data_IF_829116999195
#
_entry.id   IF_829116999195
#
_cell.length_a   1.000
_cell.length_b   1.000
_cell.length_c   1.000
_cell.angle_alpha   90.00
_cell.angle_beta   90.00
_cell.angle_gamma   90.00
#
_symmetry.space_group_name_H-M   'P 1'
#
loop_
_entity.id
_entity.type
_entity.pdbx_description
1 polymer ?
#
# COMPACT_ATOMS: atom_id res chain seq x y z
N UNK A 1 -54.01 35.61 -21.25
CA UNK A 1 -52.75 36.76 -21.89
C UNK A 1 -51.52 35.77 -21.69
N UNK A 2 -50.81 35.84 -22.16
CA UNK A 2 -49.68 34.91 -22.68
C UNK A 2 -48.40 35.23 -21.81
N UNK A 3 -47.74 33.57 -21.64
CA UNK A 3 -46.28 33.41 -21.63
C UNK A 3 -45.56 32.26 -20.93
N UNK A 4 -44.73 31.73 -22.00
CA UNK A 4 -44.31 30.88 -21.91
C UNK A 4 -42.78 30.30 -21.82
N UNK A 5 -42.44 28.83 -21.67
CA UNK A 5 -40.82 28.79 -21.43
C UNK A 5 -40.42 29.37 -19.61
N UNK A 6 -39.60 28.37 -18.94
CA UNK A 6 -38.74 27.28 -19.77
C UNK A 6 -38.15 26.58 -18.06
N UNK A 7 -37.73 25.13 -17.97
CA UNK A 7 -36.53 24.32 -18.19
C UNK A 7 -35.85 24.72 -16.78
N UNK A 8 -34.94 23.53 -15.91
CA UNK A 8 -34.15 23.07 -15.01
C UNK A 8 -33.71 23.95 -13.95
N UNK A 9 -33.44 23.43 -12.94
CA UNK A 9 -32.17 23.31 -12.74
C UNK A 9 -32.23 22.67 -10.83
N UNK A 10 -31.12 21.82 -10.53
CA UNK A 10 -31.04 20.57 -9.41
C UNK A 10 -30.47 22.01 -8.47
N UNK A 11 -31.03 22.49 -7.33
CA UNK A 11 -30.83 23.28 -6.43
C UNK A 11 -30.29 22.34 -5.58
N UNK A 12 -28.94 22.06 -5.86
CA UNK A 12 -27.68 21.09 -4.84
C UNK A 12 -27.30 22.91 -4.53
N UNK A 13 -27.20 22.48 -3.04
CA UNK A 13 -27.09 23.92 -2.58
C UNK A 13 -25.39 24.34 -2.19
N UNK A 14 -24.57 25.18 -2.90
CA UNK A 14 -23.28 25.30 -2.70
C UNK A 14 -22.62 25.13 -1.49
N UNK A 15 -21.24 24.11 -1.53
CA UNK A 15 -20.41 23.97 -0.61
C UNK A 15 -19.75 25.20 -0.54
N UNK A 16 -19.67 26.12 0.86
CA UNK A 16 -18.54 27.06 1.67
C UNK A 16 -17.28 26.69 0.88
N UNK A 17 -16.84 27.59 0.55
CA UNK A 17 -15.28 28.36 -0.36
C UNK A 17 -14.25 27.76 0.86
N UNK A 18 -13.97 26.17 0.32
CA UNK A 18 -12.54 26.09 0.30
C UNK A 18 -11.30 27.25 0.09
N UNK A 19 -10.28 27.33 0.86
CA UNK A 19 -9.31 28.56 0.57
C UNK A 19 -8.70 28.20 -0.58
N UNK A 20 -8.64 28.82 -1.47
CA UNK A 20 -8.61 29.69 -2.78
C UNK A 20 -7.24 29.24 -3.22
N UNK A 21 -6.33 29.29 -2.07
CA UNK A 21 -4.64 28.92 -2.56
C UNK A 21 -4.36 27.45 -2.65
N UNK A 22 -5.34 26.90 -1.90
CA UNK A 22 -5.25 24.92 -1.84
C UNK A 22 -5.22 24.70 -3.31
N UNK A 23 -6.25 24.97 -3.74
CA UNK A 23 -6.84 25.03 -5.29
C UNK A 23 -5.97 25.42 -6.51
N UNK A 24 -5.38 26.63 -6.30
CA UNK A 24 -4.70 27.10 -7.11
C UNK A 24 -3.27 26.61 -7.08
N UNK A 25 -2.88 26.20 -6.34
CA UNK A 25 -1.61 25.05 -5.91
C UNK A 25 -1.35 23.87 -6.25
N UNK A 26 -2.89 22.93 -6.31
CA UNK A 26 -2.57 21.77 -6.64
C UNK A 26 -2.80 22.28 -8.18
N UNK A 27 -3.93 22.63 -9.21
CA UNK A 27 -3.84 23.21 -10.06
C UNK A 27 -2.53 23.66 -11.07
N UNK A 28 -1.75 24.08 -10.32
CA UNK A 28 -0.82 25.15 -10.81
C UNK A 28 0.59 23.75 -11.17
N UNK A 29 0.29 22.92 -9.93
CA UNK A 29 1.17 22.15 -9.91
C UNK A 29 0.74 21.02 -11.27
N UNK A 30 -0.65 20.63 -10.92
CA UNK A 30 -0.98 19.89 -11.86
C UNK A 30 -0.80 20.15 -13.36
N UNK A 31 -0.74 20.97 -13.63
CA UNK A 31 -0.44 21.87 -15.05
C UNK A 31 1.14 22.18 -15.36
N UNK A 32 2.01 22.10 -14.28
CA UNK A 32 3.59 21.70 -14.15
C UNK A 32 3.75 20.83 -15.09
N UNK A 33 3.48 19.82 -13.99
CA UNK A 33 3.00 18.07 -14.47
C UNK A 33 3.03 17.85 -15.84
N UNK A 34 2.21 18.33 -16.45
CA UNK A 34 1.52 17.98 -17.70
C UNK A 34 2.68 19.05 -18.67
N UNK A 35 2.99 20.06 -18.32
CA UNK A 35 3.95 20.63 -19.49
C UNK A 35 5.08 19.27 -19.39
N UNK A 36 6.01 19.42 -18.06
CA UNK A 36 6.90 18.56 -18.21
C UNK A 36 6.74 16.93 -19.15
N UNK A 37 5.59 16.45 -18.97
CA UNK A 37 5.61 15.46 -19.70
C UNK A 37 5.30 15.31 -21.01
N UNK A 38 4.97 16.52 -21.60
CA UNK A 38 4.53 17.04 -23.11
C UNK A 38 5.55 17.21 -23.98
N UNK A 39 6.85 17.93 -22.83
CA UNK A 39 8.03 17.92 -22.68
C UNK A 39 9.09 17.27 -23.43
N UNK A 40 8.65 16.07 -22.32
CA UNK A 40 9.89 14.67 -22.51
C UNK A 40 9.04 14.09 -23.65
N UNK A 41 8.01 13.84 -24.00
CA UNK A 41 7.40 13.11 -25.13
C UNK A 41 7.16 13.44 -26.09
N UNK A 42 7.98 14.87 -26.70
CA UNK A 42 8.58 15.65 -28.16
C UNK A 42 9.83 15.33 -28.26
N UNK A 43 10.72 15.28 -26.95
CA UNK A 43 11.54 15.60 -26.71
C UNK A 43 12.52 13.78 -27.59
N UNK A 44 11.86 12.70 -26.86
CA UNK A 44 11.81 11.68 -26.96
C UNK A 44 11.47 11.14 -29.01
N UNK A 45 10.41 11.67 -29.41
CA UNK A 45 10.14 11.36 -30.81
C UNK A 45 10.92 12.32 -31.51
N UNK A 46 11.71 13.38 -30.93
CA UNK A 46 12.40 13.98 -31.92
C UNK A 46 13.60 13.06 -31.95
N UNK A 47 14.00 12.97 -30.90
CA UNK A 47 15.55 11.77 -30.67
C UNK A 47 14.81 10.42 -31.61
N UNK A 48 13.94 10.02 -31.60
CA UNK A 48 13.63 8.84 -32.45
C UNK A 48 14.08 8.88 -33.99
N UNK A 49 12.89 10.51 -34.21
CA UNK A 49 13.05 10.95 -35.44
C UNK A 49 14.49 10.65 -36.15
N UNK A 50 15.66 11.64 -35.50
CA UNK A 50 17.04 12.06 -35.46
C UNK A 50 17.79 10.59 -36.11
N UNK A 51 17.44 9.50 -35.34
CA UNK A 51 18.13 8.18 -35.50
C UNK A 51 17.59 7.38 -36.62
N UNK A 52 17.35 7.60 -37.45
CA UNK A 52 16.87 7.13 -38.47
C UNK A 52 17.70 8.19 -40.18
N UNK A 53 18.49 8.41 -39.94
CA UNK A 53 20.08 8.50 -40.86
C UNK A 53 21.01 7.61 -40.69
N UNK A 54 21.38 7.13 -41.80
CA UNK A 54 22.20 5.82 -41.98
C UNK A 54 22.80 5.37 -41.36
N UNK A 55 22.50 3.54 -41.61
CA UNK A 55 23.51 2.68 -41.33
C UNK A 55 23.66 2.19 -42.61
N UNK A 56 24.76 1.98 -43.11
CA UNK A 56 24.95 1.15 -44.71
C UNK A 56 25.46 0.16 -44.50
N UNK A 57 24.70 -1.04 -44.84
CA UNK A 57 25.41 -2.61 -44.42
C UNK A 57 26.61 -2.93 -45.46
N UNK A 58 27.93 -3.29 -45.12
CA UNK A 58 28.89 -4.09 -46.08
C UNK A 58 28.85 -5.48 -45.54
N UNK A 59 28.45 -6.69 -46.33
CA UNK A 59 28.51 -7.87 -46.46
C UNK A 59 29.60 -8.14 -47.17
N UNK A 60 31.33 -8.99 -46.81
CA UNK A 60 31.93 -9.72 -47.75
C UNK A 60 32.04 -10.95 -46.88
N UNK A 61 32.40 -11.63 -47.51
CA UNK A 61 32.77 -13.49 -47.46
C UNK A 61 33.75 -13.31 -46.90
N UNK A 62 33.92 -14.83 -46.68
CA UNK A 62 35.07 -15.74 -46.51
C UNK A 62 35.33 -16.58 -47.83
N UNK A 63 36.49 -17.97 -48.32
CA UNK A 63 37.35 -18.21 -47.69
C UNK A 63 38.71 -18.00 -48.47
N UNK A 64 40.20 -18.17 -47.72
CA UNK A 64 40.47 -19.02 -47.73
C UNK A 64 41.99 -19.28 -47.78
N UNK A 65 42.70 -20.68 -46.75
CA UNK A 65 43.99 -21.48 -46.90
C UNK A 65 45.17 -20.62 -46.60
N UNK A 66 45.94 -20.89 -45.39
CA UNK A 66 47.07 -21.01 -45.01
C UNK A 66 48.41 -21.80 -46.45
N UNK A 67 49.70 -21.45 -46.40
CA UNK A 67 50.36 -21.86 -45.28
C UNK A 67 51.89 -21.43 -45.11
N UNK A 68 52.76 -21.32 -43.75
CA UNK A 68 54.08 -21.84 -43.78
C UNK A 68 55.45 -20.26 -43.47
N UNK A 69 55.84 -20.54 -42.21
CA UNK A 69 57.23 -20.73 -41.56
C UNK A 69 58.76 -20.23 -42.27
N UNK A 70 59.65 -20.09 -41.71
CA UNK A 70 60.02 -19.33 -40.32
C UNK A 70 61.52 -18.62 -40.74
N UNK A 71 61.91 -17.90 -39.42
CA UNK A 71 62.81 -17.27 -39.70
C UNK A 71 63.50 -16.60 -38.50
N UNK A 72 64.34 -16.76 -37.27
CA UNK A 72 65.34 -15.96 -36.72
C UNK A 72 66.84 -16.64 -37.12
N UNK A 73 67.79 -16.17 -36.74
CA UNK A 73 68.77 -15.39 -35.22
C UNK A 73 69.55 -13.91 -35.64
N UNK A 74 70.48 -14.00 -34.74
CA UNK A 74 71.48 -12.91 -34.14
C UNK A 74 72.74 -12.46 -34.59
N UNK A 75 73.69 -11.83 -33.69
CA UNK A 75 73.63 -11.02 -32.91
C UNK A 75 75.33 -9.86 -32.87
N UNK A 76 75.29 -9.31 -31.84
CA UNK A 76 76.57 -8.94 -31.15
C UNK A 76 76.32 -7.54 -29.81
N UNK A 77 77.71 -7.49 -29.27
CA UNK A 77 78.14 -7.28 -27.98
C UNK A 77 79.20 -7.00 -27.99
N UNK A 78 80.29 -6.37 -27.13
CA UNK A 78 79.99 -6.35 -25.69
C UNK A 78 81.06 -5.15 -24.64
N UNK A 79 81.98 -5.07 -24.18
CA UNK A 79 82.07 -4.79 -22.61
C UNK A 79 83.05 -3.88 -21.90
N UNK A 80 83.42 -4.05 -21.17
CA UNK A 80 83.08 -4.41 -19.41
C UNK A 80 83.21 -3.66 -18.48
N UNK A 81 82.87 -4.21 -17.01
CA UNK A 81 83.62 -4.88 -15.69
C UNK A 81 83.12 -4.13 -14.16
N UNK A 82 82.80 -5.49 -13.56
CA UNK A 82 82.44 -5.08 -11.99
C UNK A 82 83.49 -4.75 -11.30
N UNK A 83 83.36 -5.74 -9.90
CA UNK A 83 82.03 -6.51 -9.14
C UNK A 83 82.16 -5.91 -7.53
N UNK A 84 81.07 -6.39 -7.08
CA UNK A 84 80.74 -6.00 -5.31
C UNK A 84 81.18 -4.57 -4.54
N UNK A 85 80.12 -4.95 -3.53
CA UNK A 85 80.06 -4.18 -2.00
C UNK A 85 78.41 -4.01 -1.87
N UNK A 86 78.10 -4.76 -1.02
CA UNK A 86 77.06 -4.53 0.15
C UNK A 86 75.78 -3.75 0.37
N UNK A 87 75.08 -4.59 0.11
CA UNK A 87 73.22 -4.51 1.21
C UNK A 87 72.80 -3.11 1.37
N UNK A 88 71.62 -2.99 1.01
CA UNK A 88 70.09 -1.55 0.80
C UNK A 88 70.31 -1.07 1.97
N UNK A 89 70.14 -0.03 2.52
CA UNK A 89 69.10 0.57 3.15
C UNK A 89 67.59 0.99 3.23
N UNK A 90 66.70 0.22 3.72
CA UNK A 90 65.25 0.04 3.67
C UNK A 90 64.59 1.66 3.87
N UNK A 91 63.72 1.80 3.03
CA UNK A 91 62.61 2.79 2.95
C UNK A 91 61.15 1.81 3.85
N UNK A 92 60.25 2.77 4.18
CA UNK A 92 59.08 1.71 4.27
C UNK A 92 58.14 1.11 3.38
N UNK A 93 57.64 -0.05 3.60
CA UNK A 93 56.42 -0.65 3.53
C UNK A 93 54.98 -0.25 3.50
N UNK A 94 55.02 0.43 1.92
CA UNK A 94 53.61 0.52 1.79
C UNK A 94 52.49 -0.65 1.80
N UNK A 95 51.90 -0.95 2.15
CA UNK A 95 51.25 -2.09 2.70
C UNK A 95 50.38 -1.98 1.07
N UNK A 96 50.42 -3.78 0.44
CA UNK A 96 50.06 -3.86 -0.80
C UNK A 96 48.20 -4.68 0.29
N UNK A 97 47.58 -4.15 0.10
CA UNK A 97 46.13 -4.67 0.32
C UNK A 97 45.94 -5.78 -0.94
N UNK A 98 45.76 -7.31 -0.14
CA UNK A 98 45.37 -8.10 -1.27
C UNK A 98 43.95 -8.24 -1.45
N UNK A 99 43.31 -7.55 -2.26
CA UNK A 99 41.65 -7.48 -2.84
C UNK A 99 41.41 -9.27 -2.63
N UNK A 100 40.69 -9.73 -1.80
CA UNK A 100 40.01 -10.74 -1.31
C UNK A 100 38.80 -10.57 -2.83
N UNK A 101 38.57 -11.20 -3.61
CA UNK A 101 36.96 -11.28 -4.07
C UNK A 101 36.02 -12.17 -3.70
N UNK A 102 35.10 -10.92 -2.66
CA UNK A 102 34.14 -11.89 -1.84
C UNK A 102 32.93 -12.33 -3.01
N UNK A 103 32.62 -13.02 -2.92
CA UNK A 103 31.90 -13.81 -3.55
C UNK A 103 30.41 -13.23 -4.06
N UNK A 104 30.16 -12.83 -4.63
CA UNK A 104 28.62 -12.35 -5.12
C UNK A 104 27.69 -13.35 -4.94
N UNK A 105 27.04 -13.72 -4.24
CA UNK A 105 25.90 -14.92 -4.29
C UNK A 105 25.32 -14.24 -5.06
N UNK A 106 25.10 -14.91 -6.26
CA UNK A 106 24.11 -14.94 -7.55
C UNK A 106 22.34 -14.56 -6.54
N UNK A 107 22.14 -13.39 -6.76
CA UNK A 107 20.54 -13.52 -6.54
C UNK A 107 19.55 -14.49 -6.99
N UNK A 108 19.00 -14.83 -6.72
CA UNK A 108 18.47 -16.03 -6.87
C UNK A 108 17.26 -15.73 -7.47
N UNK A 109 16.72 -15.61 -9.12
CA UNK A 109 15.56 -14.81 -9.33
C UNK A 109 14.22 -15.06 -8.36
N UNK A 110 13.55 -14.15 -7.79
CA UNK A 110 11.89 -14.13 -7.17
C UNK A 110 11.43 -15.71 -7.93
N UNK A 111 10.56 -16.45 -6.85
CA UNK A 111 9.64 -17.72 -7.62
C UNK A 111 8.99 -16.97 -7.94
N UNK A 112 8.64 -17.63 -9.20
CA UNK A 112 7.31 -17.01 -10.38
C UNK A 112 6.32 -17.98 -9.76
N UNK A 113 5.59 -17.20 -9.50
CA UNK A 113 3.94 -17.60 -8.60
C UNK A 113 3.26 -18.39 -9.95
N UNK A 114 2.83 -19.65 -9.61
CA UNK A 114 1.94 -20.18 -10.58
C UNK A 114 0.34 -20.12 -10.18
N UNK A 115 -0.08 -20.16 -11.25
CA UNK A 115 -1.46 -20.53 -11.15
C UNK A 115 -1.93 -21.89 -10.47
N UNK A 116 -2.59 -21.55 -9.40
CA UNK A 116 -3.42 -22.08 -8.58
C UNK A 116 -2.59 -22.27 -6.98
N UNK A 117 -1.41 -21.82 -7.12
CA UNK A 117 0.04 -21.39 -5.95
C UNK A 117 -1.21 -20.68 -5.00
N UNK A 118 -0.38 -20.52 -3.47
CA UNK A 118 -0.69 -19.44 -2.65
C UNK A 118 -0.46 -18.03 -3.14
N UNK A 119 -1.14 -17.35 -2.68
CA UNK A 119 -1.78 -15.95 -3.28
C UNK A 119 -0.43 -15.43 -2.14
N UNK A 120 1.14 -15.17 -2.10
CA UNK A 120 1.57 -14.12 -1.53
C UNK A 120 1.22 -12.94 -1.42
N UNK A 121 1.38 -12.60 0.05
CA UNK A 121 1.09 -10.87 0.20
C UNK A 121 1.20 -9.99 -0.23
N UNK A 122 2.35 -10.00 -1.23
CA UNK A 122 2.76 -9.08 -2.21
C UNK A 122 1.75 -8.96 -3.23
N UNK A 123 0.85 -9.70 -3.25
CA UNK A 123 0.18 -10.02 -4.49
C UNK A 123 -1.42 -9.46 -4.50
N UNK A 124 -1.83 -9.56 -2.81
CA UNK A 124 -3.18 -8.91 -2.44
C UNK A 124 -3.02 -7.65 -1.84
N UNK A 125 -4.37 -7.05 -1.82
CA UNK A 125 -4.50 -5.76 -0.96
C UNK A 125 -5.83 -5.69 -0.51
N UNK A 126 -5.76 -5.25 1.25
CA UNK A 126 -7.03 -5.64 1.87
C UNK A 126 -6.92 -3.78 1.48
N UNK A 127 -8.44 -3.96 1.87
CA UNK A 127 -8.80 -2.33 2.41
C UNK A 127 -10.34 -2.76 3.21
N UNK A 128 -10.49 -1.84 4.42
CA UNK A 128 -11.63 -1.17 4.79
C UNK A 128 -12.10 -0.68 4.12
N UNK A 129 -13.64 -0.76 4.72
CA UNK A 129 -15.10 0.34 4.02
C UNK A 129 -16.22 0.34 5.36
N UNK A 130 -16.26 1.91 5.49
CA UNK A 130 -18.01 2.10 6.85
C UNK A 130 -18.56 2.30 5.89
N UNK A 131 -19.91 2.25 6.25
CA UNK A 131 -21.17 2.57 5.92
C UNK A 131 -21.59 4.03 5.55
N UNK A 132 -20.57 4.38 6.80
CA UNK A 132 -20.76 6.43 6.96
C UNK A 132 -19.41 6.54 7.16
N UNK A 133 -19.18 7.92 7.44
CA UNK A 133 -17.94 8.74 7.80
C UNK A 133 -17.97 9.22 9.39
N UNK A 134 -19.31 9.01 9.75
CA UNK A 134 -19.85 9.59 11.07
C UNK A 134 -20.80 8.67 11.51
N UNK A 135 -20.73 8.75 12.88
CA UNK A 135 -22.12 7.78 13.60
C UNK A 135 -22.49 8.63 14.84
N UNK A 136 -23.63 7.90 15.69
CA UNK A 136 -23.65 8.44 17.32
C UNK A 136 -23.28 7.01 17.80
N UNK A 137 -23.32 7.87 19.43
CA UNK A 137 -22.97 6.32 19.81
C UNK A 137 -24.54 5.66 20.59
N UNK A 138 -24.53 4.37 19.89
CA UNK A 138 -25.73 3.53 20.12
C UNK A 138 -26.22 2.54 18.72
N UNK A 139 -24.94 3.67 17.17
CA UNK A 139 -25.77 3.18 16.13
C UNK A 139 -24.55 2.06 16.00
N UNK A 140 -24.76 1.39 15.22
CA UNK A 140 -23.95 0.11 14.63
C UNK A 140 -23.23 0.02 13.59
N UNK A 141 -22.29 0.73 13.17
CA UNK A 141 -21.50 0.65 11.82
C UNK A 141 -21.13 -0.88 11.35
N UNK A 142 -21.28 -0.49 9.97
CA UNK A 142 -20.90 -1.71 9.60
C UNK A 142 -19.70 -1.69 8.98
N UNK A 143 -18.53 -2.85 9.14
CA UNK A 143 -17.19 -2.38 8.28
C UNK A 143 -17.34 -3.58 7.23
N UNK A 144 -17.07 -3.06 6.19
CA UNK A 144 -16.67 -4.20 4.71
C UNK A 144 -15.11 -3.91 4.83
N UNK A 145 -14.95 -5.45 4.57
CA UNK A 145 -13.54 -5.78 4.46
C UNK A 145 -13.39 -6.13 2.68
N UNK A 146 -12.35 -5.95 2.23
CA UNK A 146 -12.49 -6.39 1.07
C UNK A 146 -10.91 -6.85 0.70
N UNK A 147 -10.79 -8.32 0.02
CA UNK A 147 -9.89 -8.43 -0.44
C UNK A 147 -9.73 -8.41 -1.67
N UNK A 148 -8.38 -8.10 -2.48
CA UNK A 148 -8.07 -8.12 -3.63
C UNK A 148 -6.77 -8.06 -4.28
N UNK A 149 -7.07 -9.23 -5.04
CA UNK A 149 -5.52 -9.60 -6.14
C UNK A 149 -5.15 -8.78 -6.88
N UNK A 150 -4.08 -8.23 -6.16
CA UNK A 150 -3.49 -7.19 -7.31
C UNK A 150 -2.11 -7.35 -8.30
N UNK A 151 -2.28 -8.85 -8.19
CA UNK A 151 -1.12 -9.96 -8.69
C UNK A 151 -1.71 -9.87 -10.31
N UNK A 152 -1.06 -10.48 -10.90
CA UNK A 152 -1.25 -10.55 -12.37
C UNK A 152 -1.35 -12.15 -12.92
N UNK A 153 -1.26 -13.11 -11.91
CA UNK A 153 -1.38 -14.99 -11.85
C UNK A 153 -2.37 -14.71 -10.64
N UNK A 154 -3.73 -15.91 -10.79
CA UNK A 154 -4.38 -16.84 -10.41
C UNK A 154 -3.79 -17.35 -9.39
N UNK A 155 -4.32 -17.29 -8.06
CA UNK A 155 -3.96 -17.84 -6.87
C UNK A 155 -4.71 -17.89 -5.78
N UNK A 156 -4.64 -18.58 -4.52
CA UNK A 156 -5.52 -19.05 -3.59
C UNK A 156 -5.39 -18.34 -2.30
N UNK A 157 -6.27 -17.65 -1.83
CA UNK A 157 -5.96 -17.55 -0.29
C UNK A 157 -7.04 -17.41 0.54
N UNK A 158 -6.75 -18.55 1.63
CA UNK A 158 -7.87 -18.06 3.14
C UNK A 158 -8.36 -16.86 3.42
N UNK A 159 -9.54 -16.85 3.25
CA UNK A 159 -10.48 -15.20 3.37
C UNK A 159 -11.16 -15.68 5.00
N UNK A 160 -11.34 -16.47 5.20
CA UNK A 160 -12.31 -16.97 6.22
C UNK A 160 -12.20 -16.66 7.48
N UNK A 161 -13.14 -16.41 8.40
CA UNK A 161 -13.52 -15.70 9.54
C UNK A 161 -12.39 -16.02 10.75
N UNK A 162 -11.26 -17.28 10.64
CA UNK A 162 -10.31 -17.26 11.10
C UNK A 162 -8.95 -16.60 11.12
N UNK A 163 -8.61 -15.95 9.91
CA UNK A 163 -8.03 -15.09 9.29
C UNK A 163 -8.23 -13.78 9.31
N UNK A 164 -9.50 -13.40 8.76
CA UNK A 164 -9.85 -11.83 8.32
C UNK A 164 -10.21 -11.22 9.36
N UNK A 165 -9.80 -10.05 10.44
CA UNK A 165 -10.39 -9.66 11.33
C UNK A 165 -10.51 -7.61 10.87
N UNK A 166 -11.44 -7.21 11.16
CA UNK A 166 -11.55 -6.04 11.43
C UNK A 166 -11.02 -5.54 12.84
N UNK A 167 -10.65 -4.24 12.71
CA UNK A 167 -9.85 -4.00 14.10
C UNK A 167 -10.20 -2.42 14.09
N UNK A 168 -10.64 -1.85 15.59
CA UNK A 168 -10.97 -0.19 15.99
C UNK A 168 -9.57 -0.15 16.68
N UNK A 169 -9.26 0.98 16.06
CA UNK A 169 -7.98 1.54 16.61
C UNK A 169 -8.81 3.23 17.11
N UNK A 170 -7.71 3.60 18.24
CA UNK A 170 -7.82 4.92 18.80
C UNK A 170 -6.96 5.44 18.11
N UNK A 171 -6.68 7.07 17.66
CA UNK A 171 -6.12 7.91 16.93
C UNK A 171 -4.61 7.55 17.53
N UNK A 172 -4.45 7.15 18.81
CA UNK A 172 -3.09 6.82 19.65
C UNK A 172 -2.72 5.56 18.96
N UNK A 173 -2.94 4.89 18.50
CA UNK A 173 -2.93 3.48 17.67
C UNK A 173 -3.28 2.35 18.79
N UNK A 174 -4.07 2.54 19.79
CA UNK A 174 -4.44 1.58 20.84
C UNK A 174 -5.39 0.61 20.54
N UNK A 175 -5.10 -0.35 20.43
CA UNK A 175 -6.21 -1.38 19.72
C UNK A 175 -7.18 -1.27 20.57
N UNK A 176 -8.76 -1.04 20.28
CA UNK A 176 -10.11 -0.87 21.11
C UNK A 176 -10.80 -1.95 21.09
N UNK A 177 -11.10 -2.43 20.20
CA UNK A 177 -12.03 -3.97 19.27
C UNK A 177 -11.38 -4.86 17.99
N UNK A 178 -11.85 -5.73 18.16
CA UNK A 178 -11.55 -6.76 17.17
C UNK A 178 -13.02 -7.56 16.76
N UNK A 179 -13.51 -8.07 15.73
CA UNK A 179 -14.43 -9.32 15.28
C UNK A 179 -14.03 -10.30 15.90
N UNK A 180 -12.90 -10.63 15.78
CA UNK A 180 -12.60 -12.17 16.58
C UNK A 180 -12.09 -12.08 17.90
N UNK A 181 -12.32 -11.23 19.09
CA UNK A 181 -11.99 -10.99 20.42
C UNK A 181 -13.01 -11.82 21.09
N UNK A 182 -14.24 -12.00 20.57
CA UNK A 182 -15.62 -12.36 21.11
C UNK A 182 -16.59 -13.25 20.94
N UNK A 183 -16.52 -13.44 19.36
CA UNK A 183 -16.48 -14.54 17.96
C UNK A 183 -15.75 -15.46 17.38
N UNK A 184 -14.86 -15.90 18.19
CA UNK A 184 -13.86 -16.45 17.18
C UNK A 184 -14.25 -18.12 16.37
N UNK A 185 -13.84 -17.33 14.93
CA UNK A 185 -14.42 -18.39 14.59
C UNK A 185 -13.13 -19.86 13.86
N UNK A 186 -13.45 -20.66 13.89
CA UNK A 186 -12.40 -21.65 12.88
C UNK A 186 -12.27 -21.79 11.35
N UNK A 187 -13.63 -21.35 10.86
CA UNK A 187 -13.95 -21.41 9.30
C UNK A 187 -13.18 -20.79 8.45
N UNK A 188 -12.47 -21.65 7.62
CA UNK A 188 -11.93 -21.72 7.07
C UNK A 188 -12.55 -21.15 5.38
N UNK A 189 -12.14 -19.89 4.29
CA UNK A 189 -12.65 -19.58 3.52
C UNK A 189 -11.61 -19.76 2.17
N UNK A 190 -11.14 -20.98 1.82
CA UNK A 190 -10.11 -20.76 0.70
C UNK A 190 -10.85 -20.15 -0.49
N UNK A 191 -10.43 -19.17 -1.07
CA UNK A 191 -10.55 -18.67 -2.43
C UNK A 191 -9.87 -18.65 -3.31
N UNK A 192 -9.97 -18.97 -4.73
CA UNK A 192 -9.21 -18.45 -5.74
C UNK A 192 -9.47 -17.16 -6.47
N UNK A 193 -8.34 -16.02 -6.26
CA UNK A 193 -8.30 -15.02 -6.80
C UNK A 193 -7.95 -14.59 -8.66
N UNK A 194 -9.31 -14.10 -8.92
CA UNK A 194 -8.45 -14.06 -10.75
C UNK A 194 -7.93 -12.56 -10.23
N UNK A 195 -6.79 -12.14 -11.47
CA UNK A 195 -5.96 -10.76 -11.11
C UNK A 195 -7.08 -9.75 -11.16
N UNK A 196 -7.51 -8.97 -10.30
CA UNK A 196 -8.48 -8.02 -9.61
C UNK A 196 -9.61 -8.27 -9.29
N UNK A 197 -9.84 -9.56 -8.91
CA UNK A 197 -10.79 -9.92 -8.43
C UNK A 197 -11.20 -9.71 -7.06
N UNK A 198 -12.16 -10.03 -6.19
CA UNK A 198 -12.56 -8.86 -5.05
C UNK A 198 -13.24 -10.00 -4.08
N UNK A 199 -12.89 -10.15 -2.90
CA UNK A 199 -14.05 -10.53 -2.28
C UNK A 199 -14.16 -10.09 -0.98
N UNK A 200 -15.59 -9.68 -0.47
CA UNK A 200 -15.83 -9.00 0.36
C UNK A 200 -17.05 -9.60 1.57
N UNK A 201 -16.68 -9.17 2.72
CA UNK A 201 -16.98 -9.81 3.67
C UNK A 201 -17.52 -8.22 5.33
N UNK A 202 -18.72 -8.35 5.70
CA UNK A 202 -18.74 -7.43 6.29
C UNK A 202 -19.09 -8.45 7.98
N UNK A 203 -18.87 -6.93 8.96
CA UNK A 203 -19.37 -7.48 10.31
C UNK A 203 -19.74 -6.13 10.43
N UNK A 204 -20.54 -6.03 11.77
CA UNK A 204 -21.57 -5.13 12.28
C UNK A 204 -20.91 -5.14 13.80
N UNK A 205 -20.29 -3.25 14.01
CA UNK A 205 -19.83 -3.57 15.18
C UNK A 205 -20.98 -2.60 16.30
N UNK A 206 -20.42 -3.41 17.34
CA UNK A 206 -21.68 -2.41 18.57
C UNK A 206 -21.63 -1.22 19.39
N UNK A 207 -20.63 -0.39 18.84
CA UNK A 207 -19.64 0.37 19.88
C UNK A 207 -19.05 -0.09 21.24
N UNK A 208 -18.98 -0.89 21.34
CA UNK A 208 -18.10 -1.76 22.50
C UNK A 208 -16.58 -2.24 22.36
N UNK A 209 -15.77 -2.48 23.20
CA UNK A 209 -14.49 -2.21 23.18
C UNK A 209 -14.27 -4.08 23.08
N UNK A 210 -13.59 -4.41 22.87
CA UNK A 210 -13.18 -5.94 22.81
C UNK A 210 -11.35 -6.29 23.44
N UNK A 211 -11.13 -7.18 24.16
CA UNK A 211 -9.63 -8.20 24.00
C UNK A 211 -9.65 -9.31 23.91
N UNK A 212 -8.52 -10.35 23.54
CA UNK A 212 -8.52 -11.14 23.40
C UNK A 212 -9.17 -12.48 24.55
N UNK A 213 -9.88 -13.62 24.37
CA UNK A 213 -10.94 -13.87 24.98
C UNK A 213 -12.26 -13.70 25.66
N UNK A 214 -12.59 -12.01 25.35
CA UNK A 214 -13.49 -11.41 25.50
C UNK A 214 -13.86 -11.23 26.96
N UNK A 215 -13.68 -10.75 27.73
CA UNK A 215 -13.47 -10.16 28.99
C UNK A 215 -14.88 -9.36 29.31
N UNK A 216 -15.51 -9.98 29.89
CA UNK A 216 -16.81 -8.78 30.36
C UNK A 216 -16.48 -8.69 31.86
N UNK A 217 -17.26 -7.29 32.35
CA UNK A 217 -17.97 -6.71 30.88
C UNK A 217 -17.19 -5.91 30.60
N UNK A 218 -17.81 -5.66 28.86
CA UNK A 218 -17.06 -4.82 27.59
C UNK A 218 -17.24 -3.69 28.07
N UNK A 219 -16.25 -2.37 27.72
CA UNK A 219 -15.97 -1.18 27.93
C UNK A 219 -17.11 -0.90 26.84
N UNK A 220 -17.29 0.35 26.98
CA UNK A 220 -18.03 1.03 26.12
C UNK A 220 -17.55 1.82 24.99
N UNK A 221 -17.39 2.15 24.00
CA UNK A 221 -16.14 2.72 23.29
C UNK A 221 -17.13 4.64 23.10
N UNK A 222 -16.06 5.64 23.91
CA UNK A 222 -17.35 7.00 23.82
C UNK A 222 -17.16 7.65 22.29
N UNK A 223 -17.29 8.69 23.05
CA UNK A 223 -17.46 9.42 21.04
C UNK A 223 -15.93 10.10 21.10
N UNK A 224 -15.61 10.39 19.86
CA UNK A 224 -13.96 10.80 19.17
C UNK A 224 -13.92 10.03 17.83
N UNK A 225 -12.92 10.35 17.29
CA UNK A 225 -12.15 9.91 15.90
C UNK A 225 -11.42 8.65 16.01
N UNK A 226 -11.71 7.32 15.66
CA UNK A 226 -11.29 6.17 15.90
C UNK A 226 -10.66 5.59 13.78
N UNK A 227 -10.13 5.14 13.85
CA UNK A 227 -9.65 4.15 12.58
C UNK A 227 -9.77 2.32 12.65
N UNK A 228 -10.46 2.37 11.20
CA UNK A 228 -11.06 1.11 10.81
C UNK A 228 -9.82 0.20 10.38
N UNK A 229 -9.04 -0.67 10.59
CA UNK A 229 -8.16 -1.56 9.90
C UNK A 229 -8.32 -2.73 9.81
N UNK A 230 -8.42 -3.11 8.60
CA UNK A 230 -8.62 -4.50 8.24
C UNK A 230 -7.13 -5.38 8.05
N UNK A 231 -7.36 -6.67 8.65
CA UNK A 231 -5.89 -7.40 8.50
C UNK A 231 -6.67 -8.55 8.16
N UNK A 232 -5.80 -9.22 6.91
CA UNK A 232 -6.07 -10.94 6.58
C UNK A 232 -4.47 -11.38 6.97
N UNK A 233 -4.31 -12.15 7.63
CA UNK A 233 -3.12 -13.18 8.56
C UNK A 233 -1.90 -11.53 9.12
N UNK A 234 -0.97 -11.54 8.14
CA UNK A 234 -0.06 -10.45 7.99
C UNK A 234 -0.10 -8.72 6.94
N UNK A 235 -1.03 -9.59 6.59
CA UNK A 235 -1.11 -8.13 5.55
C UNK A 235 -2.17 -7.49 5.78
N UNK A 236 -1.95 -5.48 6.84
CA UNK A 236 -2.71 -4.97 7.09
C UNK A 236 -3.20 -3.91 6.22
N UNK A 237 -4.70 -3.67 6.06
CA UNK A 237 -4.64 -2.22 5.30
C UNK A 237 -4.40 -0.87 5.52
N UNK A 238 -4.43 0.08 4.95
CA UNK A 238 -4.60 1.19 5.36
C UNK A 238 -5.36 2.34 6.29
N UNK A 239 -5.40 2.93 7.24
CA UNK A 239 -6.14 3.06 8.22
C UNK A 239 -7.62 4.09 7.80
N UNK A 240 -8.70 3.58 7.86
CA UNK A 240 -9.72 4.39 7.38
C UNK A 240 -10.63 5.01 8.84
N UNK A 241 -10.47 6.68 8.96
CA UNK A 241 -10.80 6.78 9.88
C UNK A 241 -12.93 6.81 10.05
N UNK A 242 -13.24 7.15 11.13
CA UNK A 242 -14.22 7.22 11.08
C UNK A 242 -14.61 7.91 12.44
N UNK A 243 -15.67 8.88 12.67
CA UNK A 243 -16.26 9.67 13.87
C UNK A 243 -17.04 8.74 14.10
N UNK A 244 -17.19 8.82 15.73
CA UNK A 244 -18.60 8.32 16.75
C UNK A 244 -18.97 9.99 17.91
N UNK A 245 -19.73 10.24 17.51
CA UNK A 245 -20.43 11.34 18.32
C UNK A 245 -21.20 11.25 19.28
N UNK A 246 -21.37 12.07 20.01
CA UNK A 246 -22.27 11.65 20.95
C UNK A 246 -23.80 11.85 21.02
N UNK A 247 -24.41 10.97 20.99
CA UNK A 247 -26.12 10.89 20.68
C UNK A 247 -26.83 12.67 20.57
N UNK A 248 -27.51 12.45 20.04
CA UNK A 248 -28.15 13.49 19.61
C UNK A 248 -28.98 13.91 20.99
N UNK A 249 -28.92 15.38 21.32
CA UNK A 249 -29.88 15.44 22.97
C UNK A 249 -31.49 15.32 23.07
N UNK A 250 -31.85 14.57 23.65
CA UNK A 250 -33.30 13.83 23.57
C UNK A 250 -34.35 15.42 23.27
N UNK A 251 -35.46 15.10 22.21
CA UNK A 251 -36.22 16.06 21.57
C UNK A 251 -36.64 16.86 22.91
N UNK A 252 -36.36 18.37 23.43
CA UNK A 252 -37.06 19.23 24.38
C UNK A 252 -38.30 18.81 24.04
N UNK A 253 -39.18 19.12 25.27
CA UNK A 253 -40.56 19.37 25.28
C UNK A 253 -40.91 19.96 24.15
N UNK A 254 -41.81 19.45 23.59
CA UNK A 254 -43.11 20.49 22.54
C UNK A 254 -43.31 21.75 23.32
N UNK A 255 -43.33 22.94 22.46
CA UNK A 255 -44.03 23.99 22.83
C UNK A 255 -45.52 23.99 23.48
N UNK A 256 -45.58 23.88 24.89
CA UNK A 256 -47.02 23.19 25.09
C UNK A 256 -47.78 22.05 25.77
N UNK A 257 -46.63 21.42 25.78
CA UNK A 257 -46.89 19.87 26.30
C UNK A 257 -46.20 20.20 28.00
N UNK A 258 -47.05 19.68 29.03
CA UNK A 258 -46.92 19.66 30.01
C UNK A 258 -45.39 18.79 30.58
N UNK A 259 -44.76 18.58 31.42
CA UNK A 259 -43.43 17.81 31.47
C UNK A 259 -44.12 16.88 32.02
N UNK A 260 -43.69 15.44 31.26
CA UNK A 260 -44.32 14.41 31.43
C UNK A 260 -43.12 13.93 32.77
N UNK A 261 -44.14 14.24 33.46
CA UNK A 261 -43.50 13.80 35.30
C UNK A 261 -42.95 11.98 34.77
N UNK A 262 -41.56 12.08 35.49
CA UNK A 262 -40.75 10.65 35.36
C UNK A 262 -41.73 9.87 36.20
N UNK A 263 -41.68 8.38 35.33
CA UNK A 263 -42.50 7.18 36.16
C UNK A 263 -41.83 7.07 37.44
N UNK A 264 -43.36 6.55 38.35
CA UNK A 264 -42.57 6.54 39.69
C UNK A 264 -41.94 5.50 39.86
N UNK A 265 -40.94 5.70 40.90
CA UNK A 265 -39.66 4.78 41.04
C UNK A 265 -40.46 3.73 41.47
N UNK A 266 -40.06 2.22 40.53
CA UNK A 266 -40.70 0.30 40.76
C UNK A 266 -40.17 0.34 42.31
N UNK A 267 -40.97 0.21 43.10
CA UNK A 267 -40.71 -0.22 44.41
C UNK A 267 -39.81 -1.94 44.46
N UNK A 268 -38.80 -1.08 45.72
CA UNK A 268 -37.79 -2.63 45.72
C UNK A 268 -38.39 -3.95 45.50
N UNK A 269 -38.01 -4.64 44.91
CA UNK A 269 -38.01 -6.28 45.04
C UNK A 269 -37.93 -6.90 46.07
N UNK A 270 -38.82 -7.73 46.53
CA UNK A 270 -38.71 -8.20 48.01
C UNK A 270 -37.54 -9.21 47.71
N UNK A 271 -36.65 -9.86 48.68
CA UNK A 271 -35.53 -10.18 48.70
C UNK A 271 -35.99 -11.70 48.97
N UNK A 272 -35.96 -12.46 47.81
CA UNK A 272 -36.28 -13.51 48.10
C UNK A 272 -35.18 -14.74 48.48
#
# INVERSE_FOLDING_TARGET
MTWAYGLFVLDVEPRGPLPTEIYWRRRGLALGIAVVVVGVVAATIIAFMGHSAGAKPASADKPNSAPSKPGAPPPQAPPPSGPEGATPIAPPAQGLNPESPTPTAAVQPPPVLKEGDDCPDSTLAVKGLTNAPQYFIGDQPKFTMVVTNIGLVSCKRDVGASVLAAYVYSLDNKRLWSNLDCAPSNETLIKTFTPGEQVTTAVTWTGMGSAPHCPLPRPAIGGGTYNLVVQLGNLRSQPVPFILNQPPPPPGPLPGQPAVAPPPEAPPAPAG
#
